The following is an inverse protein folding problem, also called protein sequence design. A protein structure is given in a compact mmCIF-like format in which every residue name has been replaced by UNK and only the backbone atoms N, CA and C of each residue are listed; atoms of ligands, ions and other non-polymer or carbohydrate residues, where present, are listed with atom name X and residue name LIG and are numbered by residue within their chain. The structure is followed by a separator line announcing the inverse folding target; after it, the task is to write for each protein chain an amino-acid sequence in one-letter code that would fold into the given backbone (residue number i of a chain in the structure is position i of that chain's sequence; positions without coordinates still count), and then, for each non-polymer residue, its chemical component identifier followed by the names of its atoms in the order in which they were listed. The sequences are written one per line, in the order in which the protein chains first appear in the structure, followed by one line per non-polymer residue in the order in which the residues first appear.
data_IF_016299382125
#
_entry.id   IF_016299382125
#
_cell.length_a   1.000
_cell.length_b   1.000
_cell.length_c   1.000
_cell.angle_alpha   90.00
_cell.angle_beta   90.00
_cell.angle_gamma   90.00
#
_symmetry.space_group_name_H-M   'P 1'
#
loop_
_entity.id
_entity.type
_entity.pdbx_description
1 polymer ?
#
# COMPACT_ATOMS: atom_id res chain seq x y z
N UNK A 1 -32.58 35.22 2.27
CA UNK A 1 -33.84 34.38 2.69
C UNK A 1 -34.27 33.61 1.97
N UNK A 2 -34.14 32.38 2.34
CA UNK A 2 -34.85 30.94 1.68
C UNK A 2 -34.14 30.01 0.39
N UNK A 3 -33.79 29.05 0.47
CA UNK A 3 -33.99 27.50 -0.31
C UNK A 3 -35.66 27.57 -1.20
N UNK A 4 -35.47 26.84 -2.17
CA UNK A 4 -35.13 25.17 -2.35
C UNK A 4 -34.99 24.80 -3.73
N UNK A 5 -34.24 23.41 -3.93
CA UNK A 5 -34.85 22.09 -4.28
C UNK A 5 -35.23 21.81 -5.82
N UNK A 6 -34.84 20.61 -6.37
CA UNK A 6 -35.53 19.38 -7.10
C UNK A 6 -34.51 19.10 -8.35
N UNK A 7 -34.56 17.67 -8.19
CA UNK A 7 -34.05 16.13 -8.89
C UNK A 7 -33.67 16.44 -10.54
N UNK A 8 -32.82 15.29 -10.59
CA UNK A 8 -33.16 13.87 -11.21
C UNK A 8 -31.69 13.45 -11.75
N UNK A 9 -31.23 12.47 -11.41
CA UNK A 9 -31.19 10.78 -11.37
C UNK A 9 -31.01 10.08 -12.66
N UNK A 10 -30.29 9.40 -13.37
CA UNK A 10 -30.16 7.68 -13.27
C UNK A 10 -29.02 7.14 -13.92
N UNK A 11 -28.54 6.52 -13.11
CA UNK A 11 -27.55 4.91 -13.52
C UNK A 11 -26.38 5.07 -14.60
N UNK A 12 -25.36 4.06 -13.74
CA UNK A 12 -24.06 3.38 -14.60
C UNK A 12 -23.09 4.15 -14.99
N UNK A 13 -21.60 3.38 -14.27
CA UNK A 13 -20.70 3.15 -15.55
C UNK A 13 -19.05 3.58 -14.59
N UNK A 14 -18.31 2.90 -13.89
CA UNK A 14 -17.06 2.65 -13.68
C UNK A 14 -16.45 3.87 -13.15
N UNK A 15 -16.55 5.11 -12.96
CA UNK A 15 -16.07 6.53 -12.61
C UNK A 15 -16.46 7.03 -11.03
N UNK A 16 -16.67 6.03 -9.85
CA UNK A 16 -17.70 6.30 -9.14
C UNK A 16 -16.96 6.03 -7.88
N UNK A 17 -15.35 5.43 -7.84
CA UNK A 17 -14.27 5.80 -6.35
C UNK A 17 -13.84 6.94 -6.37
N UNK A 18 -13.35 7.61 -7.58
CA UNK A 18 -12.58 9.15 -8.07
C UNK A 18 -13.39 10.36 -7.30
N UNK A 19 -14.72 10.24 -7.92
CA UNK A 19 -15.97 10.82 -7.29
C UNK A 19 -16.53 11.50 -5.98
N UNK A 20 -16.05 10.30 -4.94
CA UNK A 20 -16.72 10.86 -3.57
C UNK A 20 -15.41 11.62 -2.92
N UNK A 21 -14.48 11.54 -3.44
CA UNK A 21 -13.43 12.81 -3.31
C UNK A 21 -13.60 13.69 -3.74
N UNK A 22 -14.27 13.88 -5.18
CA UNK A 22 -13.63 15.47 -6.24
C UNK A 22 -14.03 16.22 -5.90
N UNK A 23 -15.22 16.40 -4.51
CA UNK A 23 -15.68 17.79 -4.77
C UNK A 23 -15.21 19.16 -3.53
N UNK A 24 -14.58 18.08 -2.85
CA UNK A 24 -13.65 18.71 -1.51
C UNK A 24 -12.49 18.78 -1.93
N UNK A 25 -11.35 18.12 -2.84
CA UNK A 25 -10.05 17.47 -2.36
C UNK A 25 -9.45 17.80 -3.59
N UNK A 26 -9.76 18.93 -4.85
CA UNK A 26 -8.78 19.07 -5.90
C UNK A 26 -7.92 19.56 -5.82
N UNK A 27 -6.83 19.96 -4.76
CA UNK A 27 -5.66 19.93 -4.17
C UNK A 27 -4.95 19.31 -3.44
N UNK A 28 -5.32 17.64 -3.23
CA UNK A 28 -4.23 17.02 -2.55
C UNK A 28 -3.26 16.19 -3.67
N UNK A 29 -2.13 16.31 -3.34
CA UNK A 29 -1.04 16.08 -4.20
C UNK A 29 -0.87 14.62 -4.94
N UNK A 30 -0.38 14.76 -5.86
CA UNK A 30 0.26 12.92 -6.33
C UNK A 30 0.56 12.12 -5.47
N UNK A 31 0.74 12.40 -4.49
CA UNK A 31 1.09 11.37 -3.04
C UNK A 31 0.31 10.85 -3.10
N UNK A 32 -1.22 11.41 -2.47
CA UNK A 32 -2.28 10.63 -1.82
C UNK A 32 -2.57 9.30 -2.83
N UNK A 33 -2.68 9.22 -3.85
CA UNK A 33 -3.67 8.60 -4.60
C UNK A 33 -2.61 7.50 -5.66
N UNK A 34 -1.07 8.05 -5.46
CA UNK A 34 -0.33 6.98 -6.05
C UNK A 34 -0.04 5.80 -4.77
N UNK A 35 0.17 6.98 -3.14
CA UNK A 35 0.13 6.00 -2.03
C UNK A 35 -1.18 5.39 -1.96
N UNK A 36 -2.13 5.00 -2.99
CA UNK A 36 -3.39 4.32 -2.74
C UNK A 36 -3.19 3.18 -3.36
N UNK A 37 -2.68 3.71 -4.93
CA UNK A 37 -1.69 2.09 -5.30
C UNK A 37 -0.80 1.72 -4.42
N UNK A 38 0.34 2.57 -3.75
CA UNK A 38 1.10 1.77 -3.17
C UNK A 38 1.01 1.46 -1.64
N UNK A 39 -0.20 1.86 -1.06
CA UNK A 39 -0.78 1.13 -0.50
C UNK A 39 -1.79 -0.11 -0.46
N UNK A 40 -2.29 0.01 -1.89
CA UNK A 40 -2.94 -1.57 -2.51
C UNK A 40 -2.15 -2.73 -2.52
N UNK A 41 -0.84 -2.52 -3.35
CA UNK A 41 0.61 -2.73 -3.41
C UNK A 41 1.18 -2.94 -1.85
N UNK A 42 1.04 -2.73 -1.17
CA UNK A 42 2.07 -2.64 0.53
C UNK A 42 0.80 -3.10 1.45
N UNK A 43 -0.60 -2.77 1.15
CA UNK A 43 -1.37 -4.12 1.33
C UNK A 43 -1.05 -5.48 1.14
N UNK A 44 -0.99 -5.27 -0.03
CA UNK A 44 -0.69 -6.68 -0.76
C UNK A 44 0.60 -6.99 -0.24
N UNK A 45 1.57 -6.29 -0.28
CA UNK A 45 3.18 -6.67 0.28
C UNK A 45 2.80 -6.65 1.67
N UNK A 46 2.26 -6.10 2.75
CA UNK A 46 1.93 -6.14 4.07
C UNK A 46 1.08 -7.07 4.43
N UNK A 47 -0.03 -7.72 3.01
CA UNK A 47 -0.82 -9.32 3.61
C UNK A 47 0.62 -10.37 3.20
N UNK A 48 1.99 -9.94 3.15
CA UNK A 48 3.00 -11.16 2.67
C UNK A 48 3.58 -10.83 3.89
N UNK A 49 3.68 -9.69 4.66
CA UNK A 49 4.45 -9.85 5.92
C UNK A 49 3.66 -10.10 7.16
N UNK A 50 2.03 -9.83 7.03
CA UNK A 50 1.02 -10.35 7.89
C UNK A 50 0.85 -12.21 8.01
N UNK A 51 1.86 -12.78 8.08
CA UNK A 51 1.70 -14.37 7.73
C UNK A 51 3.19 -15.15 8.71
N UNK A 52 3.48 -14.78 10.28
CA UNK A 52 4.72 -15.35 10.49
C UNK A 52 4.30 -16.37 10.72
N UNK A 53 3.02 -17.13 11.16
CA UNK A 53 2.11 -18.14 11.63
C UNK A 53 1.86 -19.14 10.50
N UNK A 54 1.13 -18.24 9.14
CA UNK A 54 0.88 -18.66 7.95
C UNK A 54 2.30 -19.04 7.05
N UNK A 55 2.81 -18.68 7.20
CA UNK A 55 4.25 -18.45 5.99
C UNK A 55 5.19 -19.81 7.09
N UNK A 56 5.03 -19.97 8.59
CA UNK A 56 5.74 -21.44 8.96
C UNK A 56 5.30 -22.42 8.29
N UNK A 57 4.00 -22.42 8.17
CA UNK A 57 3.13 -23.76 7.53
C UNK A 57 3.31 -24.03 5.57
N UNK A 58 3.17 -22.63 5.16
CA UNK A 58 3.27 -22.32 3.70
C UNK A 58 4.86 -22.50 3.20
N UNK A 59 5.62 -21.67 4.24
CA UNK A 59 7.34 -21.56 3.74
C UNK A 59 8.38 -23.25 4.32
N UNK A 60 7.63 -23.86 5.29
CA UNK A 60 8.28 -25.06 5.90
C UNK A 60 8.11 -25.76 4.28
N UNK A 61 7.14 -25.65 3.62
CA UNK A 61 6.77 -26.65 2.76
C UNK A 61 7.67 -26.46 1.32
N UNK A 62 8.29 -24.72 1.44
CA UNK A 62 8.97 -24.43 0.18
C UNK A 62 10.38 -24.45 0.32
N UNK A 63 10.44 -24.75 1.61
CA UNK A 63 12.12 -25.13 1.16
C UNK A 63 12.75 -26.41 1.26
N UNK A 64 11.79 -27.09 1.38
CA UNK A 64 11.87 -28.94 1.06
C UNK A 64 12.28 -28.86 -0.52
N UNK A 65 11.15 -27.73 -1.69
CA UNK A 65 11.61 -27.70 -2.91
C UNK A 65 12.88 -26.29 -3.33
N UNK A 66 13.54 -26.38 -1.89
CA UNK A 66 14.75 -25.11 -3.02
C UNK A 66 16.15 -26.38 -2.67
N UNK A 67 16.25 -27.35 -2.14
CA UNK A 67 17.49 -27.84 -1.97
C UNK A 67 17.24 -28.89 -3.18
N UNK A 68 16.71 -28.64 -4.50
CA UNK A 68 16.82 -29.17 -5.88
C UNK A 68 17.53 -28.12 -7.20
N UNK A 69 17.81 -26.80 -6.66
CA UNK A 69 18.33 -25.90 -7.28
C UNK A 69 19.38 -25.09 -7.16
N UNK A 70 20.41 -25.77 -6.52
CA UNK A 70 21.78 -25.40 -6.14
C UNK A 70 22.86 -26.23 -6.44
N UNK A 71 22.70 -26.32 -7.67
CA UNK A 71 24.24 -27.16 -8.07
C UNK A 71 24.58 -25.87 -9.78
N UNK A 72 24.89 -24.60 -9.87
CA UNK A 72 25.67 -24.12 -10.88
C UNK A 72 25.60 -23.12 -10.63
N UNK A 73 26.81 -22.25 -10.59
CA UNK A 73 27.41 -22.70 -11.63
C UNK A 73 29.07 -22.01 -10.63
N UNK A 74 29.92 -22.59 -10.81
CA UNK A 74 31.63 -22.31 -11.01
C UNK A 74 32.29 -22.41 -12.02
N UNK A 75 32.38 -21.26 -13.00
CA UNK A 75 33.38 -21.24 -13.82
C UNK A 75 34.09 -22.29 -14.85
N UNK A 76 33.81 -22.49 -16.07
CA UNK A 76 34.60 -22.41 -17.38
C UNK A 76 36.28 -23.42 -17.25
N UNK A 77 36.10 -24.66 -17.92
CA UNK A 77 36.92 -24.82 -18.90
C UNK A 77 36.53 -25.84 -20.22
N UNK A 78 37.05 -25.25 -21.22
CA UNK A 78 36.32 -26.16 -22.74
C UNK A 78 36.95 -27.72 -22.79
N UNK A 79 35.92 -28.64 -23.11
CA UNK A 79 36.34 -29.49 -24.53
C UNK A 79 35.07 -30.25 -24.80
N UNK A 80 34.72 -30.28 -26.25
CA UNK A 80 33.92 -31.69 -27.02
C UNK A 80 32.74 -31.70 -26.71
N UNK A 81 32.00 -31.42 -28.16
CA UNK A 81 30.40 -31.85 -28.26
C UNK A 81 31.05 -33.37 -28.68
N UNK A 82 30.62 -34.88 -28.30
CA UNK A 82 29.98 -35.90 -28.56
C UNK A 82 29.48 -36.93 -27.22
N UNK A 83 28.88 -36.15 -26.38
CA UNK A 83 28.04 -37.61 -25.18
C UNK A 83 26.87 -36.45 -25.36
N UNK A 84 26.06 -35.77 -25.45
CA UNK A 84 24.92 -35.42 -25.47
C UNK A 84 23.67 -36.40 -25.66
N UNK A 85 23.79 -36.79 -27.14
CA UNK A 85 22.67 -37.48 -27.82
C UNK A 85 22.68 -39.12 -27.10
N UNK A 86 23.02 -39.80 -26.25
CA UNK A 86 22.87 -40.83 -25.33
C UNK A 86 22.27 -40.76 -23.88
N UNK A 87 22.10 -39.70 -23.47
CA UNK A 87 21.60 -39.66 -22.50
C UNK A 87 19.94 -38.87 -22.35
N UNK A 88 19.27 -38.41 -23.48
CA UNK A 88 18.05 -37.92 -23.43
C UNK A 88 17.34 -39.22 -23.68
N UNK A 89 17.82 -40.73 -23.54
CA UNK A 89 17.09 -41.63 -23.78
C UNK A 89 16.55 -42.55 -22.71
N UNK A 90 17.61 -42.35 -21.16
CA UNK A 90 17.20 -42.94 -20.10
C UNK A 90 17.23 -41.81 -18.68
N UNK A 91 17.35 -40.80 -19.09
CA UNK A 91 16.68 -39.67 -18.35
C UNK A 91 14.82 -39.92 -18.19
N UNK A 92 14.14 -40.12 -19.40
CA UNK A 92 12.38 -40.43 -19.18
C UNK A 92 12.33 -41.52 -19.03
N UNK A 93 12.98 -42.61 -18.98
CA UNK A 93 12.94 -43.86 -18.19
C UNK A 93 12.82 -44.49 -16.86
N UNK A 94 13.27 -43.29 -16.34
CA UNK A 94 13.75 -42.99 -14.48
C UNK A 94 12.64 -42.36 -13.65
N UNK A 95 11.29 -41.76 -14.50
CA UNK A 95 10.37 -41.48 -13.85
C UNK A 95 9.50 -42.77 -13.53
N UNK A 96 9.82 -43.68 -13.02
CA UNK A 96 9.17 -44.58 -12.24
C UNK A 96 8.12 -43.55 -11.06
N UNK A 97 6.77 -43.69 -11.22
CA UNK A 97 5.59 -42.99 -10.39
C UNK A 97 6.57 -42.79 -8.94
N UNK A 98 6.93 -41.57 -8.75
CA UNK A 98 6.74 -41.05 -7.30
C UNK A 98 5.50 -41.24 -6.49
N UNK A 99 5.04 -42.34 -5.72
CA UNK A 99 3.62 -42.39 -4.75
C UNK A 99 3.43 -41.10 -4.20
N UNK A 100 2.62 -40.95 -4.32
CA UNK A 100 2.26 -39.84 -3.88
C UNK A 100 1.69 -39.94 -1.78
N UNK A 101 2.51 -39.97 -1.31
CA UNK A 101 2.51 -40.15 0.20
C UNK A 101 1.49 -38.90 1.28
N UNK A 102 0.50 -38.18 0.76
CA UNK A 102 0.41 -37.00 1.13
C UNK A 102 -0.94 -37.41 1.58
N UNK A 103 -1.31 -36.91 3.09
CA UNK A 103 -2.69 -37.32 3.72
C UNK A 103 -3.53 -36.55 2.50
N UNK A 104 -5.13 -36.55 3.05
CA UNK A 104 -5.87 -36.43 2.31
C UNK A 104 -6.49 -34.95 2.71
N UNK A 105 -6.06 -34.70 4.19
CA UNK A 105 -6.44 -33.17 4.82
C UNK A 105 -4.83 -32.18 4.34
N UNK A 106 -3.90 -32.89 4.36
CA UNK A 106 -2.52 -32.77 3.84
C UNK A 106 -2.38 -31.95 2.14
N UNK A 107 -3.41 -32.44 1.29
CA UNK A 107 -3.71 -32.43 0.05
C UNK A 107 -4.92 -31.08 -0.18
N UNK A 108 -6.07 -31.54 0.21
CA UNK A 108 -6.62 -30.33 0.69
C UNK A 108 -6.45 -29.36 1.10
N UNK A 109 -5.42 -29.05 1.50
CA UNK A 109 -4.47 -27.94 2.77
C UNK A 109 -3.96 -27.42 0.89
N UNK A 110 -2.84 -28.36 0.19
CA UNK A 110 -2.28 -27.61 -0.76
C UNK A 110 -2.85 -27.50 -1.72
N UNK A 111 -4.27 -27.39 -1.95
CA UNK A 111 -4.97 -27.24 -2.81
C UNK A 111 -5.34 -25.31 -2.79
N UNK A 112 -5.83 -25.71 -1.40
CA UNK A 112 -5.96 -24.26 -0.43
C UNK A 112 -5.03 -23.00 -0.84
N UNK A 113 -4.04 -23.88 -0.42
CA UNK A 113 -2.68 -23.04 -0.54
C UNK A 113 -2.48 -22.56 -2.42
N UNK A 114 -2.79 -23.28 -3.29
CA UNK A 114 -2.73 -23.49 -4.74
C UNK A 114 -3.74 -22.03 -4.73
N UNK A 115 -4.67 -22.13 -4.62
CA UNK A 115 -5.76 -21.28 -4.91
C UNK A 115 -5.89 -20.00 -4.45
N UNK A 116 -5.56 -19.79 -3.25
CA UNK A 116 -5.02 -18.23 -2.89
C UNK A 116 -3.81 -18.04 -3.66
N UNK A 117 -2.73 -18.53 -3.91
CA UNK A 117 -1.50 -18.55 -4.72
C UNK A 117 -2.45 -17.71 -5.80
N UNK A 118 -2.86 -18.42 -6.49
CA UNK A 118 -3.35 -18.10 -7.89
C UNK A 118 -4.67 -16.99 -7.54
N UNK A 119 -5.31 -16.74 -6.81
CA UNK A 119 -6.27 -15.05 -6.47
C UNK A 119 -5.44 -14.30 -6.22
N UNK A 120 -4.57 -14.58 -5.51
CA UNK A 120 -3.44 -13.36 -5.29
C UNK A 120 -2.48 -13.05 -6.56
N UNK A 121 -1.63 -13.71 -7.50
CA UNK A 121 -0.93 -13.80 -8.77
C UNK A 121 -2.43 -13.22 -9.28
N UNK A 122 -3.77 -13.35 -9.47
CA UNK A 122 -4.52 -12.83 -10.44
C UNK A 122 -5.11 -11.63 -10.10
N UNK A 123 -5.32 -10.73 -8.70
CA UNK A 123 -5.26 -9.82 -8.39
C UNK A 123 -3.68 -9.09 -9.05
N UNK A 124 -2.55 -9.46 -8.37
CA UNK A 124 -1.72 -8.24 -8.86
C UNK A 124 -1.68 -8.18 -10.39
N UNK A 125 -2.01 -8.93 -11.11
CA UNK A 125 -2.18 -8.71 -13.07
C UNK A 125 -3.45 -8.43 -13.09
N UNK A 126 -4.37 -7.95 -12.49
CA UNK A 126 -5.63 -6.75 -12.59
C UNK A 126 -6.44 -7.56 -12.58
N UNK A 127 -6.39 -9.06 -12.61
CA UNK A 127 -7.22 -10.20 -13.08
C UNK A 127 -8.28 -10.12 -12.09
N UNK A 128 -9.45 -9.19 -11.53
CA UNK A 128 -10.16 -9.54 -10.41
C UNK A 128 -11.16 -10.53 -10.23
N UNK A 129 -11.81 -10.77 -11.07
CA UNK A 129 -12.93 -11.85 -11.36
C UNK A 129 -12.53 -12.91 -11.45
N UNK A 130 -11.10 -13.45 -12.15
CA UNK A 130 -10.48 -14.65 -11.75
C UNK A 130 -10.23 -14.45 -10.44
N UNK A 131 -9.87 -13.68 -9.48
CA UNK A 131 -9.42 -13.67 -8.53
C UNK A 131 -10.42 -13.82 -7.57
N UNK A 132 -11.72 -13.33 -8.19
CA UNK A 132 -12.70 -13.61 -7.11
C UNK A 132 -13.16 -15.47 -7.03
N UNK A 133 -12.90 -16.04 -8.38
CA UNK A 133 -13.81 -17.65 -8.49
C UNK A 133 -12.47 -18.57 -7.96
N UNK A 134 -11.01 -17.89 -7.60
CA UNK A 134 -10.55 -18.78 -6.57
C UNK A 134 -10.40 -18.34 -5.39
N UNK A 135 -10.85 -17.57 -4.82
CA UNK A 135 -11.51 -17.09 -3.32
C UNK A 135 -12.28 -17.86 -2.87
N UNK A 136 -13.45 -18.06 -3.90
CA UNK A 136 -14.70 -18.67 -3.44
C UNK A 136 -14.36 -20.27 -3.25
N UNK A 137 -13.77 -20.35 -4.27
CA UNK A 137 -13.19 -22.00 -4.28
C UNK A 137 -12.75 -22.32 -2.67
N UNK A 138 -11.09 -21.53 -2.53
CA UNK A 138 -10.46 -21.49 -1.62
C UNK A 138 -11.50 -21.63 0.11
N UNK A 139 -12.34 -20.88 -0.31
CA UNK A 139 -13.13 -20.89 1.67
C UNK A 139 -13.92 -21.57 1.47
N UNK A 140 -14.45 -22.02 0.38
CA UNK A 140 -15.16 -23.17 0.65
C UNK A 140 -14.58 -24.83 0.88
N UNK A 141 -13.40 -24.55 0.31
CA UNK A 141 -12.48 -25.96 1.04
C UNK A 141 -12.10 -25.94 2.81
N UNK A 142 -11.77 -24.03 2.76
CA UNK A 142 -11.41 -24.07 4.16
C UNK A 142 -12.38 -24.24 5.17
N UNK A 143 -13.76 -24.54 4.90
CA UNK A 143 -14.87 -24.61 5.68
C UNK A 143 -15.10 -25.89 6.13
N UNK A 144 -14.69 -26.80 4.51
CA UNK A 144 -15.03 -28.24 4.72
C UNK A 144 -13.87 -28.54 5.39
N UNK A 145 -12.28 -28.16 5.43
CA UNK A 145 -11.38 -28.41 6.12
C UNK A 145 -10.89 -28.32 7.84
N UNK A 146 -12.45 -27.20 8.15
CA UNK A 146 -12.49 -27.08 9.29
C UNK A 146 -11.03 -25.70 9.55
N UNK A 147 -10.28 -25.21 8.62
CA UNK A 147 -8.97 -24.67 8.58
C UNK A 147 -9.12 -23.34 9.22
N UNK A 148 -9.49 -23.04 10.33
CA UNK A 148 -9.57 -21.50 10.86
C UNK A 148 -8.65 -20.67 10.26
N UNK A 149 -7.33 -20.81 10.00
CA UNK A 149 -6.21 -20.08 9.38
C UNK A 149 -6.80 -19.79 8.09
N UNK A 150 -7.08 -21.11 7.50
CA UNK A 150 -6.96 -20.39 5.79
C UNK A 150 -8.96 -19.79 5.85
N UNK A 151 -9.74 -19.98 6.67
CA UNK A 151 -10.68 -19.02 6.77
C UNK A 151 -10.34 -17.52 7.00
N UNK A 152 -9.93 -17.12 8.17
CA UNK A 152 -9.55 -16.13 8.06
C UNK A 152 -8.52 -15.42 7.15
N UNK A 153 -7.88 -16.23 6.31
CA UNK A 153 -6.80 -15.47 5.84
C UNK A 153 -7.45 -15.65 4.08
N UNK A 154 -8.86 -15.97 3.44
CA UNK A 154 -9.31 -16.12 2.47
C UNK A 154 -10.19 -15.14 2.62
N UNK A 155 -11.24 -14.58 4.04
CA UNK A 155 -11.85 -13.68 4.21
C UNK A 155 -11.29 -12.38 4.37
N UNK A 156 -9.90 -12.24 4.70
CA UNK A 156 -9.02 -11.16 4.25
C UNK A 156 -8.54 -10.60 2.90
N UNK A 157 -8.19 -11.72 2.15
CA UNK A 157 -8.12 -11.81 0.92
C UNK A 157 -9.32 -10.78 0.24
N UNK A 158 -10.34 -11.75 0.34
CA UNK A 158 -11.84 -11.21 -0.09
C UNK A 158 -12.10 -9.75 0.00
N UNK A 159 -12.11 -9.53 1.22
CA UNK A 159 -12.33 -8.15 1.97
C UNK A 159 -11.17 -6.84 1.16
N UNK A 160 -10.14 -7.59 0.99
CA UNK A 160 -9.11 -6.39 0.13
C UNK A 160 -9.61 -6.43 -1.40
N UNK A 161 -9.56 -7.70 -1.95
CA UNK A 161 -10.14 -7.67 -3.45
C UNK A 161 -12.08 -6.80 -3.11
N UNK A 162 -12.57 -7.13 -2.21
CA UNK A 162 -13.52 -5.87 -2.63
C UNK A 162 -13.58 -4.41 -2.15
N UNK A 163 -12.22 -3.92 -1.12
CA UNK A 163 -11.68 -2.91 -1.12
C UNK A 163 -11.28 -2.38 -2.27
N UNK A 164 -10.46 -3.09 -3.02
CA UNK A 164 -10.12 -2.11 -4.47
C UNK A 164 -10.78 -2.14 -5.79
N UNK A 165 -12.25 -3.15 -5.22
CA UNK A 165 -13.52 -2.43 -6.50
C UNK A 165 -14.39 -1.81 -5.99
N UNK A 166 -14.15 -0.76 -4.50
CA UNK A 166 -15.14 0.03 -4.23
C UNK A 166 -15.92 -0.20 -3.39
N UNK A 167 -15.92 -1.81 -3.23
CA UNK A 167 -17.53 -2.16 -2.37
C UNK A 167 -17.46 -2.34 -1.03
N UNK A 168 -17.16 -0.99 -0.23
CA UNK A 168 -17.04 -0.85 1.19
C UNK A 168 -17.77 -1.44 2.16
N UNK A 169 -18.76 -1.69 1.54
CA UNK A 169 -19.69 -2.57 2.47
C UNK A 169 -19.58 -3.95 2.38
N UNK A 170 -19.00 -4.77 1.41
CA UNK A 170 -18.56 -5.97 1.40
C UNK A 170 -17.49 -6.33 2.12
N UNK A 171 -16.43 -5.25 1.88
CA UNK A 171 -14.88 -5.15 2.53
C UNK A 171 -15.08 -5.25 4.00
N UNK A 172 -16.47 -4.25 4.43
CA UNK A 172 -16.17 -4.48 6.22
C UNK A 172 -16.56 -5.50 6.49
N UNK A 173 -17.76 -6.52 5.82
CA UNK A 173 -18.70 -7.22 6.45
C UNK A 173 -17.51 -8.28 6.08
N UNK A 174 -16.52 -8.68 5.42
CA UNK A 174 -15.54 -9.64 5.17
C UNK A 174 -14.53 -9.49 6.35
N UNK A 175 -14.38 -8.17 6.16
CA UNK A 175 -13.10 -8.16 7.58
C UNK A 175 -13.73 -8.22 9.15
N UNK A 176 -15.02 -8.15 9.28
CA UNK A 176 -15.80 -8.25 10.42
C UNK A 176 -15.82 -9.71 10.77
N UNK A 177 -16.43 -10.43 9.46
CA UNK A 177 -16.07 -11.81 9.70
C UNK A 177 -14.50 -12.54 10.24
N UNK A 178 -13.56 -12.26 9.36
CA UNK A 178 -12.10 -12.14 9.55
C UNK A 178 -12.02 -12.35 11.14
N UNK A 179 -12.56 -10.83 11.61
CA UNK A 179 -11.74 -10.61 13.09
C UNK A 179 -12.78 -11.47 13.97
N UNK A 180 -13.79 -11.65 13.71
CA UNK A 180 -14.89 -12.56 14.59
C UNK A 180 -14.26 -13.84 14.67
N UNK A 181 -13.60 -14.65 13.22
CA UNK A 181 -13.48 -16.13 13.59
C UNK A 181 -11.73 -15.56 14.75
N UNK A 182 -10.76 -14.90 14.42
CA UNK A 182 -9.73 -14.37 15.29
C UNK A 182 -9.87 -14.67 16.87
N UNK A 183 -11.38 -13.72 16.70
CA UNK A 183 -11.37 -13.57 18.06
C UNK A 183 -12.23 -14.62 18.92
N UNK A 184 -12.95 -15.35 18.38
CA UNK A 184 -13.54 -16.59 18.82
C UNK A 184 -12.46 -17.96 18.39
N UNK A 185 -11.39 -17.61 18.06
CA UNK A 185 -10.00 -18.79 18.04
C UNK A 185 -9.02 -18.19 19.96
N UNK A 186 -9.53 -17.17 19.71
CA UNK A 186 -8.88 -17.38 21.36
C UNK A 186 -7.95 -16.23 21.28
N UNK A 187 -7.38 -15.42 19.68
CA UNK A 187 -6.57 -14.07 19.07
C UNK A 187 -6.82 -12.96 20.81
N UNK A 188 -5.80 -12.58 20.95
CA UNK A 188 -6.33 -11.34 22.08
C UNK A 188 -6.69 -9.93 21.17
N UNK A 189 -7.18 -9.20 21.88
CA UNK A 189 -7.56 -7.83 21.22
C UNK A 189 -6.55 -7.18 21.22
N UNK A 190 -5.57 -7.05 21.97
CA UNK A 190 -3.77 -6.58 21.47
C UNK A 190 -3.09 -7.07 20.89
N UNK A 191 -3.11 -8.14 19.98
CA UNK A 191 -2.75 -9.00 18.85
C UNK A 191 -2.84 -8.10 17.67
N UNK A 192 -1.43 -7.87 17.21
CA UNK A 192 -1.02 -7.22 16.07
C UNK A 192 -1.69 -7.30 14.85
N UNK A 193 -2.61 -8.51 14.83
CA UNK A 193 -3.41 -9.08 13.39
C UNK A 193 -4.45 -8.86 13.64
N UNK A 194 -5.20 -8.39 15.10
CA UNK A 194 -6.39 -8.22 15.66
C UNK A 194 -6.53 -6.35 15.06
N UNK A 195 -5.39 -5.96 15.46
CA UNK A 195 -5.20 -4.31 15.46
C UNK A 195 -5.76 -4.16 13.95
N UNK A 196 -4.72 -5.20 13.27
CA UNK A 196 -4.32 -4.69 11.96
C UNK A 196 -5.75 -4.81 11.22
N UNK A 197 -6.74 -5.91 11.30
CA UNK A 197 -7.85 -5.60 11.18
C UNK A 197 -8.96 -4.72 11.64
N UNK A 198 -9.25 -4.01 12.53
CA UNK A 198 -9.08 -2.69 12.96
C UNK A 198 -8.70 -1.55 12.43
N UNK A 199 -7.43 -1.60 12.15
CA UNK A 199 -6.83 -0.46 11.24
C UNK A 199 -7.63 -0.04 9.64
N UNK A 200 -7.67 -1.72 9.91
CA UNK A 200 -8.69 -1.83 7.54
C UNK A 200 -9.91 -1.49 8.12
N UNK A 201 -10.59 -1.88 8.94
CA UNK A 201 -11.95 -1.17 9.41
C UNK A 201 -12.22 0.48 9.32
N UNK A 202 -11.14 0.67 10.28
CA UNK A 202 -10.74 2.42 10.55
C UNK A 202 -11.26 3.06 9.15
N UNK A 203 -10.07 2.60 8.09
CA UNK A 203 -9.72 3.26 7.26
C UNK A 203 -11.53 3.08 6.04
N UNK A 204 -11.68 1.69 6.45
CA UNK A 204 -12.78 1.79 5.51
C UNK A 204 -14.58 2.70 5.85
N UNK A 205 -14.30 2.71 7.23
CA UNK A 205 -15.71 3.71 7.89
C UNK A 205 -14.98 5.08 7.49
N UNK A 206 -13.83 5.50 7.47
CA UNK A 206 -13.30 6.64 6.86
C UNK A 206 -13.86 6.96 5.59
N UNK A 207 -13.54 5.74 4.54
CA UNK A 207 -13.83 6.22 3.12
C UNK A 207 -15.65 6.06 2.64
N UNK A 208 -16.21 5.57 3.98
CA UNK A 208 -17.92 5.56 4.29
C UNK A 208 -18.47 6.71 4.93
N UNK A 209 -17.34 7.59 5.29
CA UNK A 209 -17.99 8.98 5.62
C UNK A 209 -18.36 8.94 7.27
N UNK A 210 -18.49 7.35 7.62
CA UNK A 210 -18.55 7.01 8.95
C UNK A 210 -17.47 7.55 10.16
N UNK A 211 -17.49 9.06 10.41
CA UNK A 211 -16.29 9.93 10.58
C UNK A 211 -15.90 9.22 11.87
N UNK A 212 -16.93 9.34 13.33
CA UNK A 212 -17.37 8.70 14.27
C UNK A 212 -16.61 7.01 15.00
N UNK A 213 -17.27 6.45 13.86
CA UNK A 213 -16.70 4.95 13.90
C UNK A 213 -14.59 4.75 13.36
N UNK A 214 -14.55 5.66 12.11
CA UNK A 214 -13.66 6.11 11.84
C UNK A 214 -12.11 6.61 12.70
N UNK A 215 -12.72 7.39 14.08
CA UNK A 215 -12.14 8.23 14.81
C UNK A 215 -11.45 7.20 16.12
N UNK A 216 -12.64 6.45 16.05
CA UNK A 216 -12.62 5.35 17.38
C UNK A 216 -11.62 4.08 16.60
N UNK A 217 -12.06 3.94 15.86
CA UNK A 217 -11.05 2.90 15.32
C UNK A 217 -9.31 3.12 15.27
N UNK A 218 -9.29 4.30 14.55
CA UNK A 218 -7.51 4.58 14.54
C UNK A 218 -7.59 4.76 15.97
N UNK A 219 -8.18 5.79 17.12
CA UNK A 219 -7.56 5.79 18.37
C UNK A 219 -7.35 4.46 18.96
N UNK A 220 -8.56 3.75 18.89
CA UNK A 220 -8.27 2.21 19.45
C UNK A 220 -6.90 1.51 19.06
N UNK A 221 -6.46 1.44 17.50
CA UNK A 221 -5.38 1.53 17.19
C UNK A 221 -4.16 1.83 17.59
N UNK A 222 -3.71 2.96 17.92
CA UNK A 222 -2.92 4.10 18.15
C UNK A 222 -2.49 3.90 19.75
N UNK A 223 -3.42 3.61 20.57
CA UNK A 223 -3.18 3.28 21.96
C UNK A 223 -3.26 2.03 22.44
N UNK A 224 -3.76 1.19 21.62
CA UNK A 224 -3.02 -0.40 22.03
C UNK A 224 -1.69 -0.84 21.33
N UNK A 225 -1.75 -0.33 20.20
CA UNK A 225 0.16 -0.51 19.89
C UNK A 225 0.90 0.26 20.94
N UNK A 226 0.35 1.34 21.22
CA UNK A 226 1.24 2.15 21.93
C UNK A 226 1.45 1.87 23.63
N UNK A 227 0.44 1.29 24.00
CA UNK A 227 0.31 0.54 25.22
C UNK A 227 1.32 -0.89 25.68
N UNK A 228 0.88 -1.42 24.22
CA UNK A 228 1.93 -2.92 24.02
C UNK A 228 3.21 -2.31 23.80
N UNK A 229 3.57 -1.72 23.17
CA UNK A 229 5.60 -1.03 23.49
C UNK A 229 5.30 -0.27 24.52
N UNK A 230 4.77 0.00 25.42
CA UNK A 230 5.39 0.46 26.53
C UNK A 230 5.57 -0.78 27.51
N UNK A 231 4.18 -2.24 27.65
CA UNK A 231 4.87 -3.11 28.35
C UNK A 231 5.98 -3.83 27.82
N UNK A 232 6.27 -3.51 26.43
CA UNK A 232 7.74 -4.35 25.97
C UNK A 232 8.99 -3.97 26.54
N UNK A 233 8.75 -2.36 26.93
CA UNK A 233 10.11 -2.00 27.96
C UNK A 233 10.31 -2.20 29.25
N UNK A 234 9.45 -2.78 29.99
CA UNK A 234 8.56 -3.01 31.62
C UNK A 234 9.21 -4.19 31.73
N UNK A 235 9.17 -5.57 30.08
CA UNK A 235 9.89 -6.85 30.26
C UNK A 235 11.22 -6.89 30.53
N UNK A 236 11.82 -7.76 31.35
CA UNK A 236 13.56 -8.77 31.17
C UNK A 236 13.65 -8.83 29.56
N UNK A 237 15.20 -8.27 29.76
CA UNK A 237 15.37 -8.15 28.16
C UNK A 237 15.20 -9.71 27.39
N UNK A 238 14.93 -10.73 28.17
CA UNK A 238 14.72 -12.14 28.17
C UNK A 238 13.49 -12.87 27.41
N UNK A 239 12.94 -11.81 27.75
CA UNK A 239 11.55 -11.88 27.62
C UNK A 239 10.81 -10.98 26.56
N UNK A 240 11.69 -10.07 26.12
CA UNK A 240 11.63 -9.22 24.65
C UNK A 240 11.98 -9.54 23.41
N UNK A 241 10.82 -9.94 22.99
CA UNK A 241 10.85 -10.53 21.30
C UNK A 241 10.98 -9.21 20.51
N UNK A 242 12.61 -9.01 20.39
CA UNK A 242 12.86 -8.18 18.98
C UNK A 242 12.00 -8.10 17.67
N UNK A 243 12.08 -9.06 17.30
CA UNK A 243 11.12 -9.09 16.20
C UNK A 243 9.87 -8.90 16.27
N UNK A 244 8.69 -9.00 17.24
CA UNK A 244 7.70 -8.71 17.95
C UNK A 244 7.39 -7.15 18.04
N UNK A 245 8.69 -6.73 18.48
CA UNK A 245 8.66 -4.87 19.33
C UNK A 245 8.62 -4.88 17.97
N UNK A 246 9.83 -5.16 16.67
CA UNK A 246 9.81 -4.26 15.22
C UNK A 246 8.50 -4.30 14.68
N UNK A 247 7.82 -5.51 14.96
CA UNK A 247 6.83 -5.63 13.52
C UNK A 247 4.95 -4.65 14.92
N UNK A 248 4.98 -4.93 15.91
CA UNK A 248 4.62 -3.53 16.60
C UNK A 248 4.81 -2.46 16.44
N UNK A 249 5.97 -1.55 16.23
CA UNK A 249 6.07 -0.62 15.86
C UNK A 249 6.09 -0.19 14.39
N UNK A 250 6.24 -1.14 13.90
CA UNK A 250 6.07 -0.82 12.14
C UNK A 250 4.59 -0.56 11.79
N UNK A 251 3.63 -1.44 12.62
CA UNK A 251 2.43 -1.63 12.25
C UNK A 251 2.02 -0.30 13.14
N UNK A 252 2.23 0.61 13.96
CA UNK A 252 2.20 1.78 14.95
C UNK A 252 2.32 3.17 13.18
N UNK A 253 3.51 2.68 13.15
CA UNK A 253 4.16 3.51 12.08
C UNK A 253 3.20 3.78 10.57
N UNK A 254 2.55 2.40 10.07
CA UNK A 254 0.98 2.69 9.85
C UNK A 254 0.02 2.84 9.83
N UNK A 255 -0.37 2.95 11.11
CA UNK A 255 -1.38 3.09 11.52
C UNK A 255 -1.81 4.64 11.63
N UNK A 256 -0.25 5.36 12.19
CA UNK A 256 -0.11 7.05 11.93
C UNK A 256 -0.18 7.47 10.75
N UNK A 257 0.15 7.06 9.72
CA UNK A 257 0.25 7.39 8.31
C UNK A 257 -0.99 7.30 7.67
N UNK A 258 -1.58 5.88 7.72
CA UNK A 258 -3.05 5.52 7.80
C UNK A 258 -3.85 7.21 8.53
N UNK A 259 -3.86 7.58 9.70
CA UNK A 259 -4.80 8.44 10.72
C UNK A 259 -4.23 9.28 9.70
N UNK A 260 -3.28 9.67 9.61
CA UNK A 260 -2.51 11.59 8.89
C UNK A 260 -3.26 11.58 7.75
N UNK A 261 -3.49 10.84 7.03
CA UNK A 261 -4.35 10.71 5.77
C UNK A 261 -5.81 10.79 5.97
N UNK A 262 -6.33 9.87 7.24
CA UNK A 262 -7.61 10.19 7.45
C UNK A 262 -7.76 11.93 8.21
N UNK A 263 -6.78 12.31 8.91
CA UNK A 263 -7.06 14.07 9.35
C UNK A 263 -6.61 15.22 8.51
N UNK A 264 -6.39 14.68 7.34
CA UNK A 264 -5.53 15.47 5.99
C UNK A 264 -7.02 15.60 5.59
N UNK A 265 -7.90 14.59 5.16
CA UNK A 265 -9.42 14.61 4.76
C UNK A 265 -10.19 15.47 4.86
N UNK A 266 -10.16 15.03 6.49
CA UNK A 266 -11.09 16.03 7.30
C UNK A 266 -10.51 17.17 7.92
N UNK A 267 -9.89 17.69 7.50
CA UNK A 267 -8.97 19.29 7.38
C UNK A 267 -8.13 19.61 8.75
N UNK A 268 -7.99 18.74 9.40
CA UNK A 268 -7.20 18.51 10.66
C UNK A 268 -5.67 18.91 10.24
N UNK A 269 -4.98 19.09 9.39
CA UNK A 269 -3.61 19.70 9.43
C UNK A 269 -2.48 19.47 10.35
N UNK A 270 -3.18 20.31 11.06
CA UNK A 270 -1.72 20.08 12.36
C UNK A 270 -1.69 18.70 13.10
N UNK A 271 -2.71 17.83 13.39
CA UNK A 271 -2.68 16.96 13.65
C UNK A 271 -1.64 15.44 12.37
N UNK A 272 -2.31 16.06 11.20
CA UNK A 272 -1.60 14.81 10.73
C UNK A 272 -0.15 15.24 10.64
N UNK A 273 0.11 16.27 10.27
CA UNK A 273 1.47 16.83 10.57
C UNK A 273 2.88 16.32 11.63
N UNK A 274 2.12 15.77 12.80
CA UNK A 274 2.19 15.19 13.88
C UNK A 274 2.68 13.54 13.54
N UNK A 275 1.42 13.06 12.91
CA UNK A 275 1.12 11.84 13.06
C UNK A 275 2.18 11.47 12.10
N UNK A 276 2.36 12.03 10.78
CA UNK A 276 3.41 11.66 9.39
C UNK A 276 4.22 11.84 10.17
N UNK A 277 5.24 13.16 11.19
CA UNK A 277 6.86 12.98 11.53
C UNK A 277 6.77 11.93 12.57
N UNK A 278 5.57 11.68 13.04
CA UNK A 278 5.68 10.29 13.84
C UNK A 278 6.07 8.74 13.26
N UNK A 279 5.35 8.39 12.35
CA UNK A 279 5.47 7.29 11.18
C UNK A 279 6.52 7.53 10.59
N UNK A 280 7.12 8.45 10.10
CA UNK A 280 8.71 9.16 9.55
C UNK A 280 9.64 8.19 10.45
N UNK A 281 9.02 8.84 11.43
CA UNK A 281 10.61 8.53 12.74
C UNK A 281 10.55 7.35 12.63
N UNK A 282 9.34 6.34 13.24
CA UNK A 282 9.53 4.48 13.38
C UNK A 282 9.90 4.77 11.93
N UNK A 283 9.87 4.55 10.81
CA UNK A 283 9.69 4.07 9.46
C UNK A 283 11.55 3.89 9.34
N UNK A 284 12.12 5.00 9.93
CA UNK A 284 13.26 5.67 9.65
C UNK A 284 14.50 4.49 10.48
N UNK A 285 13.73 4.64 11.50
CA UNK A 285 14.32 4.23 13.00
C UNK A 285 14.71 2.20 12.35
N UNK A 286 13.34 1.80 12.08
CA UNK A 286 12.92 0.42 12.04
C UNK A 286 13.44 -0.14 10.49
N UNK A 287 13.42 0.55 9.59
CA UNK A 287 13.41 0.24 8.04
C UNK A 287 14.65 0.92 7.21
N UNK A 288 15.64 2.06 7.61
CA UNK A 288 16.38 2.93 7.11
C UNK A 288 15.54 4.27 6.20
N UNK A 289 16.67 5.15 6.00
CA UNK A 289 16.15 6.54 5.18
C UNK A 289 15.61 6.69 3.98
N UNK A 290 16.61 5.70 3.36
CA UNK A 290 16.11 5.31 2.02
C UNK A 290 15.35 3.93 1.52
N UNK A 291 14.61 3.45 2.49
CA UNK A 291 13.34 2.78 2.39
C UNK A 291 11.75 3.41 1.53
N UNK A 292 11.47 2.66 0.95
CA UNK A 292 10.52 3.13 -0.16
C UNK A 292 9.81 4.14 1.08
N UNK A 293 8.95 3.52 2.60
CA UNK A 293 8.23 3.90 2.55
C UNK A 293 8.86 5.40 3.31
N UNK A 294 9.83 5.44 3.81
CA UNK A 294 10.32 6.81 4.33
C UNK A 294 10.15 7.80 3.41
N UNK A 295 10.72 7.51 2.12
CA UNK A 295 10.49 8.06 0.90
C UNK A 295 9.16 9.31 1.07
N UNK A 296 8.22 8.07 1.04
CA UNK A 296 6.80 8.32 0.68
C UNK A 296 6.53 9.24 1.81
N UNK A 297 6.34 8.70 3.15
CA UNK A 297 6.44 9.88 4.30
C UNK A 297 7.04 10.77 4.62
N UNK A 298 8.29 11.28 4.61
CA UNK A 298 9.08 12.79 3.96
C UNK A 298 8.01 13.18 3.00
N UNK A 299 7.64 12.85 1.71
CA UNK A 299 7.32 13.46 0.71
C UNK A 299 5.49 13.96 1.04
N UNK A 300 4.96 12.75 1.99
CA UNK A 300 3.41 13.52 2.68
C UNK A 300 3.48 14.37 3.45
N UNK A 301 4.59 14.42 4.32
CA UNK A 301 4.69 15.67 5.25
C UNK A 301 4.80 16.83 4.36
N UNK A 302 5.58 16.94 4.16
CA UNK A 302 6.04 18.03 2.95
C UNK A 302 4.51 18.39 2.21
N UNK A 303 3.83 17.51 1.65
CA UNK A 303 2.85 17.71 0.47
C UNK A 303 1.39 18.63 2.13
N UNK A 304 1.68 18.01 2.79
CA UNK A 304 0.85 18.71 4.36
C UNK A 304 1.04 19.65 4.44
N UNK A 305 2.46 20.18 4.71
CA UNK A 305 2.96 21.57 5.33
C UNK A 305 2.78 22.54 4.20
N UNK A 306 3.15 21.97 2.78
CA UNK A 306 2.79 22.61 1.64
C UNK A 306 1.42 23.50 1.68
N UNK A 307 0.27 22.46 1.92
CA UNK A 307 -1.03 22.68 2.38
C UNK A 307 -1.47 23.53 3.63
N UNK A 308 -0.24 23.64 4.62
CA UNK A 308 -0.60 24.63 5.43
C UNK A 308 -0.27 26.22 4.90
N UNK A 309 0.12 26.28 4.00
CA UNK A 309 1.00 27.22 3.23
C UNK A 309 2.46 26.89 3.31
N UNK A 310 3.09 26.12 4.51
CA UNK A 310 4.70 26.29 5.38
C UNK A 310 5.27 25.94 4.36
N UNK A 311 5.40 26.42 3.05
CA UNK A 311 6.45 25.87 2.14
C UNK A 311 7.82 25.79 1.99
N UNK A 312 8.48 27.23 3.19
CA UNK A 312 10.07 27.00 3.45
C UNK A 312 10.06 25.80 3.87
N UNK A 313 8.98 25.29 4.80
CA UNK A 313 9.13 23.89 5.61
C UNK A 313 9.75 22.36 4.61
N UNK A 314 8.05 22.76 3.93
CA UNK A 314 7.81 21.72 2.75
C UNK A 314 9.13 21.32 1.74
N UNK A 315 9.61 22.29 1.21
CA UNK A 315 10.69 22.35 0.04
C UNK A 315 12.06 21.27 0.49
N UNK A 316 12.58 21.89 1.58
CA UNK A 316 13.44 21.10 2.00
C UNK A 316 13.16 19.32 2.43
N UNK A 317 12.18 19.12 2.91
CA UNK A 317 11.99 17.94 2.67
C UNK A 317 11.34 16.99 1.94
N UNK A 318 11.01 17.95 0.65
CA UNK A 318 10.05 16.96 -0.31
C UNK A 318 11.79 16.98 -1.09
N UNK A 319 12.70 17.62 -1.30
CA UNK A 319 13.76 17.71 -1.90
C UNK A 319 14.69 16.80 -1.30
N UNK A 320 14.50 16.42 0.08
CA UNK A 320 15.45 14.85 0.36
C UNK A 320 14.97 13.95 0.10
N UNK A 321 13.54 13.68 0.07
CA UNK A 321 13.25 12.50 -0.92
C UNK A 321 13.31 12.27 -1.65
N UNK A 322 13.58 13.22 -2.92
CA UNK A 322 14.02 13.24 -4.30
C UNK A 322 15.72 12.77 -4.77
N UNK A 323 16.08 13.15 -3.45
CA UNK A 323 17.84 13.06 -3.23
C UNK A 323 18.10 11.30 -2.67
N UNK A 324 17.58 11.36 -1.83
CA UNK A 324 17.67 9.80 -1.02
C UNK A 324 16.94 8.77 -2.62
N UNK A 325 16.37 9.30 -3.14
CA UNK A 325 15.08 8.62 -3.86
C UNK A 325 16.12 8.12 -4.95
N UNK A 326 16.67 8.76 -6.00
CA UNK A 326 17.81 8.75 -6.86
C UNK A 326 19.18 7.86 -6.31
N UNK A 327 20.03 8.42 -5.06
CA UNK A 327 20.48 7.41 -4.87
C UNK A 327 20.36 5.69 -4.61
N UNK A 328 19.31 5.78 -4.00
CA UNK A 328 18.71 4.39 -3.92
C UNK A 328 17.98 3.73 -5.23
N UNK A 329 18.13 4.35 -6.60
CA UNK A 329 17.37 4.13 -7.34
C UNK A 329 16.05 3.52 -7.68
N UNK A 330 15.05 4.38 -6.80
CA UNK A 330 13.78 3.70 -6.69
C UNK A 330 12.45 4.27 -7.73
N UNK A 331 11.79 2.80 -8.02
CA UNK A 331 11.02 3.33 -9.29
C UNK A 331 10.16 4.13 -9.32
N UNK A 332 9.91 4.55 -8.11
CA UNK A 332 8.80 5.35 -8.44
C UNK A 332 9.13 7.71 -8.08
N UNK A 333 10.81 7.14 -8.55
CA UNK A 333 11.07 8.62 -8.69
C UNK A 333 9.73 9.89 -9.28
N UNK A 334 9.49 9.63 -9.78
CA UNK A 334 8.68 9.87 -10.71
C UNK A 334 7.01 10.93 -10.17
N UNK A 335 7.04 10.09 -9.07
CA UNK A 335 6.00 10.42 -7.93
C UNK A 335 6.37 11.73 -7.24
N UNK A 336 7.68 11.11 -6.36
CA UNK A 336 8.79 12.29 -5.52
C UNK A 336 9.18 13.76 -6.13
N UNK A 337 9.22 13.55 -7.84
CA UNK A 337 9.38 14.72 -8.31
C UNK A 337 8.03 15.31 -8.92
N UNK A 338 7.10 14.97 -9.06
CA UNK A 338 5.91 15.95 -9.26
C UNK A 338 5.42 16.33 -7.84
N UNK A 339 5.57 15.87 -7.30
CA UNK A 339 5.20 16.29 -5.40
C UNK A 339 6.11 18.07 -5.38
N UNK A 340 7.40 17.31 -5.77
CA UNK A 340 8.31 18.61 -5.69
C UNK A 340 7.92 19.72 -6.30
N UNK A 341 7.67 19.83 -7.76
CA UNK A 341 7.02 20.44 -8.94
C UNK A 341 5.75 21.22 -8.26
N UNK A 342 4.71 20.57 -7.40
CA UNK A 342 3.71 20.97 -7.09
C UNK A 342 4.01 22.11 -5.99
N UNK A 343 5.23 21.52 -4.83
CA UNK A 343 5.40 22.49 -3.56
C UNK A 343 6.01 23.88 -4.25
N UNK A 344 7.08 23.63 -6.03
CA UNK A 344 7.43 25.05 -6.49
C UNK A 344 6.23 25.79 -7.07
N UNK A 345 5.47 25.11 -7.20
CA UNK A 345 4.21 26.03 -8.11
C UNK A 345 3.43 26.60 -7.37
N UNK A 346 3.36 25.94 -5.69
CA UNK A 346 2.79 27.07 -4.79
C UNK A 346 3.29 27.77 -3.97
N UNK A 347 4.92 28.06 -3.77
CA UNK A 347 5.55 29.11 -4.01
C UNK A 347 6.56 29.68 -5.00
N UNK A 348 4.99 29.87 -6.23
CA UNK A 348 5.39 30.60 -7.62
C UNK A 348 6.32 30.19 -8.54
N UNK A 349 7.38 29.28 -8.11
CA UNK A 349 8.66 29.28 -8.79
C UNK A 349 8.70 28.30 -10.27
N UNK A 350 7.50 28.95 -10.98
CA UNK A 350 7.45 28.49 -11.97
C UNK A 350 8.11 28.10 -13.15
N UNK A 351 9.31 28.29 -13.30
CA UNK A 351 10.06 27.89 -14.22
C UNK A 351 10.97 26.67 -13.66
N UNK A 352 10.99 26.72 -12.29
CA UNK A 352 11.63 25.27 -11.54
C UNK A 352 10.64 24.01 -11.79
N UNK A 353 9.67 24.55 -11.59
CA UNK A 353 8.10 23.42 -11.68
C UNK A 353 8.10 22.90 -12.48
N UNK A 354 8.32 23.65 -13.59
CA UNK A 354 8.36 23.37 -14.87
C UNK A 354 9.10 22.19 -15.70
N UNK A 355 10.31 22.63 -15.32
CA UNK A 355 11.59 22.08 -15.16
C UNK A 355 11.47 20.57 -14.39
N UNK A 356 10.99 20.33 -13.75
CA UNK A 356 10.76 19.14 -12.43
C UNK A 356 9.86 18.41 -12.84
N UNK A 357 8.41 18.99 -13.56
CA UNK A 357 7.23 18.19 -14.02
C UNK A 357 7.40 17.34 -15.66
N UNK A 358 8.53 18.28 -16.37
CA UNK A 358 9.00 17.47 -17.66
C UNK A 358 9.70 16.04 -17.34
N UNK A 359 10.74 16.42 -16.38
CA UNK A 359 11.32 15.22 -15.59
C UNK A 359 10.81 14.16 -15.07
N UNK A 360 9.97 14.58 -14.19
CA UNK A 360 8.81 13.36 -13.69
C UNK A 360 7.69 12.63 -14.78
N UNK A 361 7.74 13.30 -16.11
CA UNK A 361 6.13 12.77 -17.19
C UNK A 361 7.31 12.22 -17.60
N UNK A 362 8.48 12.19 -18.29
CA UNK A 362 9.60 11.42 -19.02
C UNK A 362 9.51 9.66 -18.34
N UNK A 363 9.78 9.82 -17.21
CA UNK A 363 9.88 8.88 -16.17
C UNK A 363 8.87 7.91 -16.08
N UNK A 364 7.67 8.45 -15.77
CA UNK A 364 6.31 8.00 -15.82
C UNK A 364 5.81 7.48 -17.08
N UNK A 365 6.15 8.08 -17.99
CA UNK A 365 6.03 7.61 -19.64
C UNK A 365 6.70 6.40 -19.55
N UNK A 366 8.44 5.95 -19.16
CA UNK A 366 9.00 5.26 -19.14
C UNK A 366 8.71 3.83 -18.56
N UNK A 367 7.89 4.40 -17.08
CA UNK A 367 7.57 2.84 -16.36
C UNK A 367 5.93 2.88 -16.53
N UNK A 368 5.50 3.03 -17.49
CA UNK A 368 3.81 2.97 -17.67
C UNK A 368 3.18 3.53 -17.12
N UNK A 369 3.22 4.51 -15.98
CA UNK A 369 2.22 5.14 -15.32
C UNK A 369 1.45 6.21 -15.70
N UNK A 370 0.45 5.43 -16.28
CA UNK A 370 -0.52 6.24 -17.05
C UNK A 370 -1.09 7.22 -15.90
N UNK A 371 -1.15 6.64 -14.60
CA UNK A 371 -1.85 7.37 -13.38
C UNK A 371 -1.03 8.89 -13.41
N UNK A 372 -0.01 8.65 -13.16
CA UNK A 372 1.12 9.90 -12.63
C UNK A 372 1.04 10.64 -14.22
N UNK A 373 1.09 10.23 -15.20
CA UNK A 373 1.03 10.93 -16.50
C UNK A 373 0.11 11.89 -16.79
N UNK A 374 -1.12 11.48 -16.27
CA UNK A 374 -2.77 11.97 -15.97
C UNK A 374 -2.46 12.96 -14.77
N UNK A 375 -1.82 13.09 -14.13
CA UNK A 375 -1.68 14.19 -13.04
C UNK A 375 -0.38 14.88 -13.10
N UNK A 376 0.34 15.23 -13.82
CA UNK A 376 1.69 15.58 -14.54
C UNK A 376 1.51 16.48 -14.97
N UNK A 377 0.36 15.58 -16.48
CA UNK A 377 0.32 16.82 -17.27
C UNK A 377 -1.02 18.13 -16.67
N UNK A 378 -2.07 17.50 -15.71
CA UNK A 378 -2.27 18.45 -14.86
C UNK A 378 -2.01 19.61 -14.16
N UNK A 379 -0.92 19.22 -13.60
CA UNK A 379 0.15 19.91 -13.05
C UNK A 379 0.72 21.18 -13.79
N UNK A 380 1.28 20.52 -15.11
CA UNK A 380 1.82 21.76 -16.26
C UNK A 380 0.93 22.12 -16.24
N UNK A 381 -0.65 22.33 -16.68
CA UNK A 381 -1.48 22.80 -17.39
C UNK A 381 -1.97 24.13 -16.13
N UNK A 382 -1.86 23.87 -14.93
CA UNK A 382 -2.18 24.55 -13.84
C UNK A 382 -0.75 25.61 -13.87
N UNK A 383 0.77 25.18 -13.65
CA UNK A 383 1.20 26.13 -13.94
C UNK A 383 1.15 27.43 -15.20
N UNK A 384 0.90 26.56 -16.25
CA UNK A 384 0.34 27.77 -17.60
C UNK A 384 -0.37 28.43 -17.09
N UNK A 385 -1.74 27.92 -16.40
CA UNK A 385 -2.40 29.50 -16.07
C UNK A 385 -2.15 30.16 -14.91
N UNK A 386 -1.16 30.05 -13.92
CA UNK A 386 -0.69 30.26 -13.05
C UNK A 386 0.21 31.60 -13.31
N UNK A 387 1.12 30.86 -14.66
CA UNK A 387 1.66 31.91 -15.16
C UNK A 387 0.96 33.25 -16.20
N UNK A 388 -0.42 32.63 -16.92
CA UNK A 388 -0.79 33.73 -18.01
C UNK A 388 -1.58 34.81 -16.11
N UNK A 389 -1.96 34.46 -15.64
CA UNK A 389 -2.67 35.15 -14.45
C UNK A 389 -1.24 36.27 -13.83
N UNK A 390 -0.35 35.73 -13.56
CA UNK A 390 0.72 36.71 -13.21
C UNK A 390 0.77 37.64 -14.13
N UNK A 391 0.72 37.12 -15.21
CA UNK A 391 1.00 38.47 -16.79
C UNK A 391 -0.05 39.10 -16.93
N UNK A 392 -1.14 38.88 -16.34
CA UNK A 392 -2.33 39.82 -16.95
C UNK A 392 -2.39 41.43 -15.58
N UNK A 393 -2.08 40.21 -14.46
CA UNK A 393 -1.93 41.02 -13.08
C UNK A 393 -0.60 42.28 -13.19
N UNK A 394 0.62 41.78 -13.50
CA UNK A 394 1.58 43.05 -13.82
C UNK A 394 1.22 44.01 -15.17
N UNK A 395 0.21 43.72 -16.14
CA UNK A 395 0.24 44.42 -17.04
C UNK A 395 -0.88 45.03 -16.55
N UNK A 396 -2.07 44.85 -15.93
CA UNK A 396 -3.10 45.77 -15.05
C UNK A 396 -2.52 46.71 -14.33
N UNK A 397 -1.50 46.06 -13.19
CA UNK A 397 -0.78 46.92 -12.52
C UNK A 397 0.01 48.19 -13.01
N UNK A 398 0.41 48.02 -14.22
CA UNK A 398 1.53 48.78 -14.89
C UNK A 398 0.61 50.15 -15.62
N UNK A 399 -0.78 49.73 -16.32
CA UNK A 399 -1.96 50.83 -16.79
C UNK A 399 -2.87 51.19 -15.82
N UNK A 400 -2.39 51.06 -14.33
CA UNK A 400 -2.84 51.69 -13.52
C UNK A 400 -1.79 52.82 -13.01
N UNK A 401 -0.66 53.06 -13.37
CA UNK A 401 0.26 53.65 -12.81
C UNK A 401 1.18 54.69 -13.88
N UNK A 402 0.40 54.35 -14.96
CA UNK A 402 0.05 55.79 -16.32
C UNK A 402 -0.86 56.65 -16.09
#
# INVERSE_FOLDING_TARGET
MALPAVTRAFFANRNQITQCMSEGSRNLSLGIRVHARTQSLQCLKMASSQSNAVHATVHRRSQLFRNCESNGDENSRATSNWTYAMWSGIAFSLFSKAEDTRTEAQKKEDEIILLLKRAKLSMMRGQLHGANGFLHQAIALAHQTHNTQAIIYTYSLMANLAYVQGQLDNAEKLFKASMSFMLSGGTLQDDNGVIEMSLKLATIYAGQNKNDLAETGFKFCIESLEAKLEKFKELPAEEQSEELRKETRLLLGLTLDSHARYMAATHCLSQAVLDYKRALLICQEEQGETHPQSLVLLSDLATILDLQGRHDEALPLVKQAVELSREAGHHDQHVLLGNMAGVLLHNDLFEESVKLYKEALALAQSAGDEEAVEQIQEGLKEVGNRRKAQKAEAEAAKNKTD
#
